data_IF_845573990142
#
_entry.id   IF_845573990142
#
_cell.length_a   1.000
_cell.length_b   1.000
_cell.length_c   1.000
_cell.angle_alpha   90.00
_cell.angle_beta   90.00
_cell.angle_gamma   90.00
#
_symmetry.space_group_name_H-M   'P 1'
#
loop_
_entity.id
_entity.type
_entity.pdbx_description
1 polymer ?
#
# COMPACT_ATOMS: atom_id res chain seq x y z
N UNK A 1 15.44 -28.13 5.10
CA UNK A 1 14.57 -26.61 5.93
C UNK A 1 14.44 -25.89 4.85
N UNK A 2 13.25 -26.16 4.44
CA UNK A 2 12.68 -25.58 3.11
C UNK A 2 12.40 -23.87 3.40
N UNK A 3 12.83 -22.94 2.95
CA UNK A 3 13.05 -21.40 3.75
C UNK A 3 11.76 -21.03 2.46
N UNK A 4 10.24 -21.47 2.95
CA UNK A 4 9.17 -20.83 2.34
C UNK A 4 9.74 -19.20 2.62
N UNK A 5 10.15 -18.49 1.17
CA UNK A 5 9.39 -16.95 1.42
C UNK A 5 8.40 -16.60 1.22
N UNK A 6 7.52 -16.41 2.17
CA UNK A 6 5.74 -16.08 2.37
C UNK A 6 5.98 -14.84 1.75
N UNK A 7 5.67 -14.37 0.59
CA UNK A 7 5.50 -13.24 -0.10
C UNK A 7 5.23 -11.68 0.68
N UNK A 8 5.16 -10.39 0.44
CA UNK A 8 4.69 -9.48 0.72
C UNK A 8 3.36 -9.52 1.19
N UNK A 9 2.90 -8.83 2.11
CA UNK A 9 1.36 -8.57 2.23
C UNK A 9 0.87 -7.70 1.24
N UNK A 10 -0.26 -7.56 0.44
CA UNK A 10 -0.89 -7.04 -0.36
C UNK A 10 -1.96 -5.77 0.04
N UNK A 11 -1.91 -4.86 0.03
CA UNK A 11 -3.29 -3.38 0.60
C UNK A 11 -3.79 -2.69 -1.06
N UNK A 12 -4.86 -2.96 -0.92
CA UNK A 12 -5.58 -2.47 -1.89
C UNK A 12 -6.26 -1.57 -1.39
N UNK A 13 -5.64 0.05 -1.86
CA UNK A 13 -6.55 1.37 -1.36
C UNK A 13 -6.82 1.94 -2.14
N UNK A 14 -8.51 1.85 -2.39
CA UNK A 14 -9.17 2.52 -3.48
C UNK A 14 -9.80 3.84 -2.78
N UNK A 15 -9.21 4.59 -3.43
CA UNK A 15 -9.55 6.52 -3.11
C UNK A 15 -9.78 7.60 -4.37
N UNK A 16 -10.05 8.77 -4.44
CA UNK A 16 -10.14 9.83 -5.18
C UNK A 16 -8.69 10.49 -4.97
N UNK A 17 -7.99 10.73 -4.14
CA UNK A 17 -6.81 11.48 -3.44
C UNK A 17 -5.74 10.53 -3.51
N UNK A 18 -5.18 10.41 -4.81
CA UNK A 18 -4.23 9.17 -5.21
C UNK A 18 -2.85 9.81 -5.03
N UNK A 19 -2.92 11.03 -4.86
CA UNK A 19 -1.76 11.81 -4.49
C UNK A 19 -1.36 12.28 -3.06
N UNK A 20 -2.68 12.57 -2.25
CA UNK A 20 -2.29 13.08 -0.87
C UNK A 20 -2.56 11.49 0.00
N UNK A 21 -2.81 10.30 -1.09
CA UNK A 21 -2.39 8.85 -0.04
C UNK A 21 -1.18 8.70 -0.18
N UNK A 22 -0.70 8.80 -1.31
CA UNK A 22 0.54 8.64 -1.58
C UNK A 22 1.59 9.10 -1.09
N UNK A 23 1.54 10.30 -0.92
CA UNK A 23 2.41 11.49 0.09
C UNK A 23 2.11 11.15 1.73
N UNK A 24 0.50 10.56 1.90
CA UNK A 24 0.57 9.84 3.43
C UNK A 24 1.56 8.65 3.66
N UNK A 25 1.19 7.57 3.01
CA UNK A 25 2.34 6.90 2.93
C UNK A 25 4.00 6.73 2.95
N UNK A 26 3.90 7.78 2.18
CA UNK A 26 5.74 8.09 2.14
C UNK A 26 6.29 8.73 3.34
N UNK A 27 5.25 9.56 3.49
CA UNK A 27 5.76 10.67 4.97
C UNK A 27 5.73 10.14 6.22
N UNK A 28 3.99 9.14 6.68
CA UNK A 28 3.86 9.00 7.64
C UNK A 28 4.06 7.31 8.22
N UNK A 29 4.76 6.68 7.37
CA UNK A 29 5.12 5.25 7.29
C UNK A 29 6.31 5.12 6.50
N UNK A 30 7.03 6.00 5.87
CA UNK A 30 8.22 6.08 5.51
C UNK A 30 8.16 4.86 4.17
N UNK A 31 6.57 5.15 3.38
CA UNK A 31 7.11 4.03 2.33
C UNK A 31 7.71 4.86 1.20
N UNK A 32 7.96 3.65 -0.01
CA UNK A 32 9.02 4.14 -0.81
C UNK A 32 7.84 3.94 -2.38
N UNK A 33 7.32 4.84 -3.67
CA UNK A 33 7.08 4.79 -4.67
C UNK A 33 8.01 3.91 -5.12
N UNK A 34 7.11 2.36 -5.52
CA UNK A 34 7.74 1.85 -6.49
C UNK A 34 7.23 1.30 -7.76
N UNK A 35 7.81 0.36 -8.88
CA UNK A 35 7.18 -0.41 -9.34
C UNK A 35 7.14 -1.94 -8.80
N UNK A 36 5.95 -2.19 -9.51
CA UNK A 36 5.60 -4.03 -9.27
C UNK A 36 6.70 -4.42 -9.00
N UNK A 37 7.44 -4.96 -9.94
CA UNK A 37 8.77 -5.96 -10.30
C UNK A 37 9.04 -5.64 -9.58
N UNK A 38 9.99 -4.40 -9.11
CA UNK A 38 10.46 -4.33 -8.47
C UNK A 38 10.49 -4.22 -7.00
N UNK A 39 9.40 -4.18 -6.31
CA UNK A 39 8.96 -3.74 -5.03
C UNK A 39 8.38 -5.58 -4.87
N UNK A 40 8.18 -6.05 -5.63
CA UNK A 40 8.47 -7.83 -5.35
C UNK A 40 9.46 -8.49 -5.04
N UNK A 41 10.76 -7.79 -6.18
CA UNK A 41 12.08 -8.46 -5.91
C UNK A 41 12.79 -7.97 -4.61
N UNK A 42 12.07 -7.13 -4.01
CA UNK A 42 12.53 -6.45 -2.71
C UNK A 42 11.59 -6.66 -1.50
N UNK A 43 10.23 -7.04 -1.45
CA UNK A 43 9.66 -7.44 -0.49
C UNK A 43 10.05 -8.56 0.15
N UNK A 44 9.84 -8.92 1.45
CA UNK A 44 9.38 -9.88 2.27
C UNK A 44 8.02 -9.65 3.39
N UNK A 45 8.34 -11.27 4.18
CA UNK A 45 7.50 -11.55 4.97
C UNK A 45 6.81 -10.28 6.19
N UNK A 46 7.53 -9.59 6.28
CA UNK A 46 7.26 -7.78 6.99
C UNK A 46 7.16 -7.05 5.92
N UNK A 47 7.06 -6.74 5.17
CA UNK A 47 6.73 -5.53 4.09
C UNK A 47 4.98 -5.90 3.36
N UNK A 48 4.70 -4.78 3.02
CA UNK A 48 3.55 -4.31 2.28
C UNK A 48 3.57 -3.66 1.11
N UNK A 49 3.37 -4.32 0.13
CA UNK A 49 3.07 -3.39 -1.20
C UNK A 49 1.52 -3.24 -0.99
N UNK A 50 1.21 -1.40 -1.30
CA UNK A 50 0.53 -0.91 -1.20
C UNK A 50 -0.42 -0.45 -2.73
N UNK A 51 -1.04 -1.08 -2.94
CA UNK A 51 -1.39 -0.43 -4.45
C UNK A 51 -2.74 0.49 -4.45
N UNK A 52 -2.78 1.60 -5.03
CA UNK A 52 -3.61 2.79 -4.80
C UNK A 52 -3.99 2.92 -6.12
N UNK A 53 -5.46 3.22 -6.07
CA UNK A 53 -6.27 2.93 -7.29
C UNK A 53 -7.54 3.73 -7.63
N UNK A 54 -7.79 4.36 -8.14
CA UNK A 54 -9.19 4.96 -8.59
C UNK A 54 -10.23 4.05 -8.03
N UNK A 55 -11.65 5.09 -7.67
CA UNK A 55 -12.96 4.35 -7.03
C UNK A 55 -13.39 3.79 -8.35
N UNK A 56 -13.36 3.86 -9.94
CA UNK A 56 -13.95 3.73 -11.24
C UNK A 56 -13.82 1.96 -11.26
N UNK A 57 -13.42 0.92 -10.79
CA UNK A 57 -13.37 0.18 -11.23
C UNK A 57 -14.44 -1.10 -10.29
N UNK A 58 -14.99 -1.82 -10.92
CA UNK A 58 -15.58 -3.06 -10.49
C UNK A 58 -14.95 -4.22 -9.36
N UNK A 59 -13.83 -4.74 -10.21
CA UNK A 59 -12.95 -5.51 -9.66
C UNK A 59 -11.28 -4.40 -9.48
N UNK A 60 -10.76 -5.16 -8.69
CA UNK A 60 -9.00 -4.36 -8.69
C UNK A 60 -8.43 -5.48 -8.94
N UNK A 61 -7.32 -5.17 -9.95
CA UNK A 61 -6.26 -5.79 -11.28
C UNK A 61 -5.09 -4.51 -10.27
N UNK A 62 -4.23 -5.44 -10.33
CA UNK A 62 -2.63 -4.67 -10.08
C UNK A 62 -2.38 -3.77 -11.12
N UNK A 63 -2.84 -4.42 -12.11
CA UNK A 63 -2.57 -3.47 -13.33
C UNK A 63 -3.34 -1.80 -13.10
N UNK A 64 -4.55 -1.71 -12.42
CA UNK A 64 -5.62 -0.40 -12.25
C UNK A 64 -4.35 0.08 -11.12
N UNK A 65 -3.66 -0.45 -10.32
CA UNK A 65 -2.70 0.42 -9.37
C UNK A 65 -2.00 1.51 -10.02
N UNK A 66 -2.24 2.81 -9.42
CA UNK A 66 -1.59 4.44 -10.47
C UNK A 66 -0.69 4.36 -9.44
N UNK A 67 -0.76 4.26 -8.34
CA UNK A 67 0.81 4.35 -7.47
C UNK A 67 0.80 2.70 -6.74
N UNK A 68 2.14 2.75 -6.92
CA UNK A 68 2.74 1.52 -5.59
C UNK A 68 3.72 1.95 -4.56
N UNK A 69 3.50 1.60 -3.59
CA UNK A 69 4.40 2.00 -2.57
C UNK A 69 5.13 0.94 -1.42
N UNK A 70 6.18 0.47 -1.46
CA UNK A 70 6.86 -0.51 -0.61
C UNK A 70 6.78 0.44 0.74
N UNK A 71 6.28 -0.37 1.90
CA UNK A 71 6.27 0.00 3.04
C UNK A 71 7.25 -1.27 4.05
N UNK A 72 7.68 -0.73 4.94
CA UNK A 72 8.89 -2.26 5.60
C UNK A 72 8.00 -2.57 6.48
N UNK A 73 6.79 -2.47 6.77
CA UNK A 73 5.85 -2.82 7.82
C UNK A 73 4.79 -3.72 7.32
N UNK A 74 3.97 -4.51 8.83
CA UNK A 74 2.98 -5.24 8.25
C UNK A 74 1.45 -4.89 7.79
N UNK A 75 0.81 -5.28 7.05
CA UNK A 75 -0.38 -4.61 6.55
C UNK A 75 -1.52 -4.09 8.14
N UNK A 76 -1.52 -4.83 8.81
CA UNK A 76 -2.31 -4.37 9.68
C UNK A 76 -1.94 -3.20 10.83
N UNK A 77 -0.46 -2.80 10.56
CA UNK A 77 0.16 -1.69 11.00
C UNK A 77 -0.12 -0.35 10.64
N UNK A 78 0.17 -0.59 8.78
CA UNK A 78 -0.54 0.40 7.99
C UNK A 78 -1.82 0.75 8.27
N UNK A 79 -2.63 -0.27 8.10
CA UNK A 79 -4.23 0.05 8.48
C UNK A 79 -4.35 0.54 9.32
N UNK A 80 -4.19 0.46 10.41
CA UNK A 80 -4.26 0.86 11.84
C UNK A 80 -3.84 2.23 12.06
N UNK A 81 -2.52 2.58 11.47
CA UNK A 81 -1.82 4.29 11.15
C UNK A 81 -3.21 4.98 10.01
N UNK A 82 -3.73 4.20 8.80
CA UNK A 82 -4.41 4.92 8.18
C UNK A 82 -5.78 5.30 9.10
N UNK A 83 -6.40 4.51 9.81
CA UNK A 83 -8.07 4.74 10.60
C UNK A 83 -7.35 5.54 11.67
N UNK A 84 -6.18 5.72 12.24
CA UNK A 84 -5.86 6.79 13.66
C UNK A 84 -5.36 7.77 13.47
N UNK A 85 -5.13 8.11 11.44
CA UNK A 85 -4.95 9.06 11.28
C UNK A 85 -5.76 10.49 11.00
N UNK A 86 -6.47 11.24 12.04
CA UNK A 86 -7.28 12.33 11.91
C UNK A 86 -6.59 13.40 11.01
N UNK A 87 -5.81 13.19 10.30
CA UNK A 87 -5.64 14.70 9.69
C UNK A 87 -5.51 14.51 8.29
N UNK A 88 -5.33 13.29 7.70
CA UNK A 88 -6.04 12.57 5.99
C UNK A 88 -7.42 12.40 6.17
N UNK A 89 -8.16 12.80 5.46
CA UNK A 89 -9.59 12.23 5.18
C UNK A 89 -9.58 11.14 4.06
N UNK A 90 -8.95 9.98 4.44
CA UNK A 90 -8.87 9.04 3.99
C UNK A 90 -9.95 7.74 4.23
N UNK A 91 -10.98 8.16 4.95
CA UNK A 91 -12.03 7.61 5.55
C UNK A 91 -12.49 8.39 5.05
N UNK A 92 -13.95 7.78 4.36
CA UNK A 92 -15.55 8.79 4.52
C UNK A 92 -16.09 8.21 5.87
N UNK A 93 -16.54 9.44 6.82
CA UNK A 93 -17.51 8.75 7.69
C UNK A 93 -18.93 9.03 7.47
#
# INVERSE_FOLDING_TARGET
>A
MLLFRMGPRYLFIRTEDIEGTTKFLEKSLNGEVIGFQQGMGRASENSTLCFITGINYEKTYIEDARKIVLINDVASVILSTIINSRGYNLLQN
#
